data_IF_876642445180
#
_entry.id   IF_876642445180
#
_cell.length_a   1.000
_cell.length_b   1.000
_cell.length_c   1.000
_cell.angle_alpha   90.00
_cell.angle_beta   90.00
_cell.angle_gamma   90.00
#
_symmetry.space_group_name_H-M   'P 1'
#
loop_
_entity.id
_entity.type
_entity.pdbx_description
1 polymer ?
#
# COMPACT_ATOMS: atom_id res chain seq x y z
N UNK A 1 80.13 24.82 19.47
CA UNK A 1 78.63 24.11 19.61
C UNK A 1 78.49 23.38 18.45
N UNK A 2 78.43 22.32 18.40
CA UNK A 2 77.44 21.05 18.82
C UNK A 2 76.33 21.13 17.49
N UNK A 3 76.30 19.98 16.85
CA UNK A 3 76.27 18.71 16.64
C UNK A 3 75.75 18.24 15.11
N UNK A 4 76.91 17.17 14.43
CA UNK A 4 76.15 15.90 14.36
C UNK A 4 75.39 15.71 13.16
N UNK A 5 75.11 15.23 12.38
CA UNK A 5 75.28 13.75 11.14
C UNK A 5 73.82 13.39 11.53
N UNK A 6 73.35 12.50 10.10
CA UNK A 6 74.14 12.07 9.34
C UNK A 6 72.38 11.26 8.29
N UNK A 7 72.77 12.14 7.12
CA UNK A 7 72.64 10.60 6.33
C UNK A 7 72.33 9.02 6.18
N UNK A 8 71.33 8.87 4.95
CA UNK A 8 71.46 7.53 3.72
C UNK A 8 69.98 6.94 4.27
N UNK A 9 69.73 7.29 2.71
CA UNK A 9 68.85 6.06 2.88
C UNK A 9 67.46 5.10 2.69
N UNK A 10 66.45 4.74 1.63
CA UNK A 10 65.63 3.57 1.25
C UNK A 10 66.06 1.97 2.48
N UNK A 11 65.30 1.09 2.28
CA UNK A 11 63.98 1.15 1.21
C UNK A 11 62.96 0.29 1.94
N UNK A 12 61.87 -0.15 1.17
CA UNK A 12 60.32 -0.85 1.42
C UNK A 12 60.89 -2.22 2.74
N UNK A 13 60.23 -2.44 3.63
CA UNK A 13 59.75 -3.57 4.40
C UNK A 13 58.29 -3.89 4.82
N UNK A 14 58.32 -5.09 4.22
CA UNK A 14 56.83 -5.44 4.37
C UNK A 14 56.79 -6.09 6.02
N UNK A 15 55.69 -5.47 7.11
CA UNK A 15 56.02 -6.31 8.07
C UNK A 15 54.48 -7.00 8.20
N UNK A 16 54.70 -8.16 7.65
CA UNK A 16 53.86 -9.20 8.28
C UNK A 16 54.02 -9.40 9.89
N UNK A 17 52.78 -8.76 10.56
CA UNK A 17 52.72 -9.74 11.18
C UNK A 17 51.85 -10.88 11.92
N UNK A 18 52.56 -12.12 12.56
CA UNK A 18 51.64 -13.23 12.17
C UNK A 18 50.44 -13.37 13.93
N UNK A 19 49.69 -14.39 13.29
CA UNK A 19 48.71 -14.61 14.00
C UNK A 19 47.60 -13.87 15.01
N UNK A 20 46.92 -12.83 14.75
CA UNK A 20 46.13 -12.64 16.23
C UNK A 20 44.44 -13.17 15.18
N UNK A 21 43.82 -13.75 16.53
CA UNK A 21 42.71 -14.20 16.12
C UNK A 21 41.65 -13.45 15.83
N UNK A 22 40.89 -12.88 14.54
CA UNK A 22 39.65 -12.04 14.42
C UNK A 22 38.80 -12.16 16.05
N UNK A 23 39.22 -10.86 17.14
CA UNK A 23 38.20 -11.11 17.92
C UNK A 23 36.71 -10.85 17.27
N UNK A 24 35.80 -11.17 17.64
CA UNK A 24 34.66 -10.99 16.99
C UNK A 24 34.11 -9.83 17.71
N UNK A 25 33.99 -8.73 16.69
CA UNK A 25 33.62 -7.51 16.18
C UNK A 25 31.99 -8.35 16.46
N UNK A 26 31.21 -7.82 17.49
CA UNK A 26 29.73 -7.80 17.87
C UNK A 26 29.28 -6.99 16.22
N UNK A 27 29.38 -7.28 15.08
CA UNK A 27 29.04 -6.59 14.24
C UNK A 27 27.10 -6.70 14.38
N UNK A 28 26.81 -5.22 14.18
CA UNK A 28 25.41 -5.18 14.16
C UNK A 28 24.70 -5.07 12.88
N UNK A 29 24.76 -6.25 12.86
CA UNK A 29 24.91 -6.55 10.85
C UNK A 29 23.44 -7.56 11.29
N UNK A 30 22.25 -7.26 11.68
CA UNK A 30 21.17 -7.77 11.78
C UNK A 30 19.99 -6.63 11.24
N UNK A 31 19.85 -6.66 10.22
CA UNK A 31 18.89 -6.10 9.31
C UNK A 31 17.84 -7.24 9.59
N UNK A 32 16.71 -6.99 10.56
CA UNK A 32 15.67 -8.26 10.08
C UNK A 32 15.64 -8.11 8.68
N UNK A 33 15.83 -8.80 7.83
CA UNK A 33 15.38 -9.16 6.07
C UNK A 33 14.05 -8.84 6.48
N UNK A 34 13.24 -7.70 6.48
CA UNK A 34 11.65 -7.54 6.54
C UNK A 34 11.52 -8.82 5.13
N UNK A 35 10.73 -10.03 5.73
CA UNK A 35 10.15 -10.84 4.67
C UNK A 35 8.88 -10.13 4.16
N UNK A 36 8.96 -9.12 3.03
CA UNK A 36 7.28 -8.66 2.64
C UNK A 36 7.21 -10.13 2.01
N UNK A 37 5.76 -10.76 2.94
CA UNK A 37 5.33 -11.81 2.16
C UNK A 37 5.19 -11.24 0.78
N UNK A 38 5.72 -12.11 -0.35
CA UNK A 38 5.64 -12.12 -1.05
C UNK A 38 4.03 -13.02 -1.54
N UNK A 39 3.05 -12.16 -1.41
CA UNK A 39 1.65 -13.26 -2.15
C UNK A 39 1.91 -13.12 -3.66
N UNK A 40 1.73 -14.82 -3.70
CA UNK A 40 1.21 -15.10 -5.01
C UNK A 40 0.83 -14.17 -5.88
N UNK A 41 1.55 -13.49 -6.99
CA UNK A 41 1.16 -12.75 -7.76
C UNK A 41 1.18 -13.70 -8.77
N UNK A 42 0.67 -14.19 -9.39
CA UNK A 42 0.52 -15.04 -10.43
C UNK A 42 0.54 -14.60 -11.92
N UNK A 43 -0.19 -13.15 -11.29
CA UNK A 43 0.09 -11.77 -12.37
C UNK A 43 0.71 -10.96 -12.26
N UNK A 44 2.14 -10.92 -12.79
CA UNK A 44 3.37 -10.72 -12.39
C UNK A 44 3.15 -8.70 -12.39
N UNK A 45 2.97 -8.12 -11.63
CA UNK A 45 2.71 -6.41 -10.98
C UNK A 45 2.34 -5.86 -11.95
N UNK A 46 0.93 -6.12 -11.99
CA UNK A 46 0.15 -5.05 -13.23
C UNK A 46 0.31 -4.18 -12.62
N UNK A 47 0.28 -2.22 -13.58
CA UNK A 47 1.18 -1.49 -13.34
C UNK A 47 -0.03 -0.48 -12.32
N UNK A 48 0.66 0.03 -10.95
CA UNK A 48 -0.29 0.14 -10.34
C UNK A 48 -1.36 1.70 -10.69
N UNK A 49 -0.72 2.26 -12.02
CA UNK A 49 -1.92 3.49 -12.74
C UNK A 49 -3.12 2.67 -13.25
N UNK A 50 -2.60 1.03 -13.88
CA UNK A 50 -3.69 0.36 -14.48
C UNK A 50 -4.97 -0.10 -13.95
N UNK A 51 -4.64 -0.41 -12.44
CA UNK A 51 -5.09 -1.15 -11.50
C UNK A 51 -6.34 0.47 -10.71
N UNK A 52 -5.48 1.85 -10.37
CA UNK A 52 -6.37 2.99 -9.87
C UNK A 52 -7.04 3.28 -11.23
N UNK A 53 -6.85 3.34 -12.49
CA UNK A 53 -7.80 2.91 -13.39
C UNK A 53 -8.95 2.45 -13.31
N UNK A 54 -8.69 0.75 -12.95
CA UNK A 54 -9.87 -0.35 -13.28
C UNK A 54 -10.67 -0.26 -11.99
N UNK A 55 -10.28 0.65 -11.01
CA UNK A 55 -10.83 0.84 -9.79
C UNK A 55 -11.74 2.15 -9.82
N UNK A 56 -11.48 3.10 -10.30
CA UNK A 56 -12.17 4.79 -10.59
C UNK A 56 -13.23 4.13 -11.75
N UNK A 57 -12.71 3.49 -12.98
CA UNK A 57 -14.15 3.16 -14.42
C UNK A 57 -14.72 1.90 -13.54
N UNK A 58 -14.49 0.71 -12.74
CA UNK A 58 -15.51 -0.24 -12.25
C UNK A 58 -16.50 0.32 -11.31
N UNK A 59 -15.97 1.50 -10.47
CA UNK A 59 -16.62 2.22 -9.72
C UNK A 59 -17.83 2.90 -10.12
N UNK A 60 -17.36 3.84 -11.27
CA UNK A 60 -18.15 4.57 -12.23
C UNK A 60 -19.34 3.90 -13.03
N UNK A 61 -18.95 2.12 -13.34
CA UNK A 61 -19.84 1.63 -14.19
C UNK A 61 -20.84 1.21 -12.79
N UNK A 62 -20.55 0.78 -12.11
CA UNK A 62 -20.91 0.04 -11.07
C UNK A 62 -21.96 1.08 -9.87
N UNK A 63 -21.89 2.27 -9.98
CA UNK A 63 -22.77 3.32 -9.27
C UNK A 63 -23.72 3.82 -10.21
N UNK A 64 -23.34 4.03 -11.98
CA UNK A 64 -23.65 4.70 -12.72
C UNK A 64 -25.33 3.98 -13.14
N UNK A 65 -26.18 4.93 -13.73
CA UNK A 65 -27.66 4.02 -13.93
C UNK A 65 -27.60 3.19 -15.75
N UNK A 66 -26.57 2.35 -15.07
CA UNK A 66 -26.40 1.38 -16.25
C UNK A 66 -27.49 0.15 -16.25
N UNK A 67 -27.20 -0.72 -17.15
CA UNK A 67 -28.07 -1.75 -17.83
C UNK A 67 -27.97 -2.58 -16.46
N UNK A 68 -28.84 -3.11 -15.84
CA UNK A 68 -28.28 -4.74 -15.19
C UNK A 68 -27.12 -5.55 -16.15
N UNK A 69 -27.37 -5.59 -17.25
CA UNK A 69 -26.43 -6.71 -17.94
C UNK A 69 -24.86 -5.90 -18.01
N UNK A 70 -24.75 -4.59 -17.74
CA UNK A 70 -23.66 -4.19 -17.61
C UNK A 70 -23.17 -4.04 -16.35
N UNK A 71 -23.92 -4.10 -15.30
CA UNK A 71 -23.70 -4.29 -13.76
C UNK A 71 -22.99 -5.87 -13.91
N UNK A 72 -23.48 -7.04 -14.32
CA UNK A 72 -23.46 -8.18 -14.39
C UNK A 72 -21.96 -8.10 -14.86
N UNK A 73 -21.90 -7.96 -16.23
CA UNK A 73 -20.65 -7.84 -16.88
C UNK A 73 -19.25 -7.20 -15.90
N UNK A 74 -19.38 -5.82 -15.09
CA UNK A 74 -18.64 -5.32 -14.91
C UNK A 74 -18.47 -5.98 -13.41
N UNK A 75 -19.13 -6.88 -12.60
CA UNK A 75 -18.68 -7.47 -11.77
C UNK A 75 -18.00 -9.10 -12.52
N UNK A 76 -18.53 -10.23 -13.31
CA UNK A 76 -17.55 -10.70 -13.99
C UNK A 76 -16.37 -10.38 -13.69
N UNK A 77 -15.97 -9.13 -14.44
CA UNK A 77 -14.77 -8.60 -14.24
C UNK A 77 -14.20 -8.42 -12.87
N UNK A 78 -14.89 -7.84 -12.53
CA UNK A 78 -14.32 -7.92 -10.82
C UNK A 78 -13.99 -9.20 -10.10
N UNK A 79 -14.78 -10.14 -10.32
CA UNK A 79 -14.75 -11.57 -9.92
C UNK A 79 -13.24 -12.23 -10.56
N UNK A 80 -13.02 -12.16 -11.83
CA UNK A 80 -11.73 -12.57 -12.63
C UNK A 80 -10.53 -12.00 -12.17
N UNK A 81 -10.72 -10.39 -12.11
CA UNK A 81 -9.48 -10.33 -11.38
C UNK A 81 -8.98 -10.46 -9.94
N UNK A 82 -10.17 -10.55 -9.32
CA UNK A 82 -10.15 -11.24 -7.60
C UNK A 82 -9.88 -12.49 -7.90
N UNK A 83 -9.71 -13.52 -8.58
CA UNK A 83 -9.40 -14.86 -8.88
C UNK A 83 -7.87 -14.94 -8.94
N UNK A 84 -7.52 -14.29 -10.22
CA UNK A 84 -6.43 -13.86 -10.48
C UNK A 84 -4.93 -13.32 -9.19
N UNK A 85 -5.73 -12.48 -8.88
CA UNK A 85 -4.82 -11.65 -7.94
C UNK A 85 -4.67 -11.78 -6.94
N UNK A 86 -6.07 -12.38 -5.67
CA UNK A 86 -6.45 -12.66 -4.60
C UNK A 86 -6.40 -14.05 -3.99
N UNK A 87 -5.66 -14.59 -2.62
CA UNK A 87 -5.84 -16.09 -2.29
C UNK A 87 -7.73 -16.56 -2.30
N UNK A 88 -7.87 -17.99 -2.24
CA UNK A 88 -8.74 -18.29 -2.63
C UNK A 88 -10.07 -18.13 -2.08
N UNK A 89 -9.71 -18.01 -0.49
CA UNK A 89 -10.42 -17.88 0.60
C UNK A 89 -11.19 -16.46 0.62
N UNK A 90 -10.37 -14.80 0.26
CA UNK A 90 -11.13 -14.25 -0.11
C UNK A 90 -12.04 -13.76 -1.46
N UNK A 91 -11.56 -14.57 -2.67
CA UNK A 91 -12.52 -14.43 -4.07
C UNK A 91 -13.70 -15.37 -3.61
N UNK A 92 -13.79 -16.30 -3.27
CA UNK A 92 -14.74 -17.45 -2.37
C UNK A 92 -15.59 -17.16 -1.60
N UNK A 93 -15.09 -15.89 -0.28
CA UNK A 93 -16.20 -14.94 0.33
C UNK A 93 -16.72 -14.18 -0.16
N UNK A 94 -16.00 -13.53 -1.00
CA UNK A 94 -16.84 -12.36 -2.11
C UNK A 94 -17.92 -13.08 -3.26
N UNK A 95 -17.74 -14.43 -4.08
CA UNK A 95 -18.50 -14.96 -4.84
C UNK A 95 -19.80 -15.58 -3.92
N UNK A 96 -19.48 -15.71 -2.47
CA UNK A 96 -20.53 -16.53 -2.02
C UNK A 96 -21.60 -15.08 -1.24
N UNK A 97 -20.80 -14.19 -1.53
CA UNK A 97 -21.55 -12.88 -0.83
C UNK A 97 -22.26 -12.34 -1.85
N UNK A 98 -22.06 -12.99 -2.75
CA UNK A 98 -22.72 -11.75 -4.29
C UNK A 98 -23.51 -13.14 -4.77
N UNK A 99 -23.77 -14.05 -4.64
CA UNK A 99 -24.87 -15.06 -5.18
C UNK A 99 -25.47 -15.32 -3.96
N UNK A 100 -25.46 -15.11 -2.51
CA UNK A 100 -26.25 -14.86 -1.72
C UNK A 100 -27.39 -13.57 -2.52
N UNK A 101 -26.82 -12.28 -2.59
CA UNK A 101 -27.45 -10.96 -3.16
C UNK A 101 -28.48 -11.44 -4.62
N UNK A 102 -27.60 -11.89 -5.35
CA UNK A 102 -28.63 -12.81 -6.69
C UNK A 102 -29.11 -13.56 -6.73
N UNK A 103 -29.68 -14.35 -5.32
CA UNK A 103 -30.23 -15.35 -5.15
C UNK A 103 -31.40 -14.94 -4.36
N UNK A 104 -31.26 -14.13 -3.76
CA UNK A 104 -32.27 -12.89 -2.42
C UNK A 104 -33.08 -11.60 -3.73
N UNK A 105 -32.62 -11.87 -4.60
CA UNK A 105 -32.96 -10.88 -6.06
C UNK A 105 -33.90 -11.88 -6.82
N UNK A 106 -33.87 -13.05 -7.13
CA UNK A 106 -34.82 -13.79 -7.73
C UNK A 106 -35.93 -14.60 -6.65
N UNK A 107 -35.21 -14.87 -5.80
CA UNK A 107 -36.53 -15.53 -4.88
C UNK A 107 -36.95 -15.42 -4.26
N UNK A 108 -37.12 -13.61 -3.47
CA UNK A 108 -38.31 -13.43 -2.87
C UNK A 108 -39.31 -12.75 -4.12
N UNK A 109 -38.94 -12.36 -5.03
CA UNK A 109 -40.33 -12.17 -6.07
C UNK A 109 -40.86 -13.26 -6.52
N UNK A 110 -40.57 -14.53 -6.43
CA UNK A 110 -41.17 -15.73 -7.00
C UNK A 110 -42.28 -16.44 -5.37
N UNK A 111 -41.39 -15.82 -4.35
CA UNK A 111 -42.36 -16.54 -3.31
C UNK A 111 -43.45 -14.98 -2.91
N UNK A 112 -43.30 -14.03 -2.72
CA UNK A 112 -44.12 -13.12 -2.62
C UNK A 112 -44.41 -12.26 -2.89
N UNK A 113 -45.24 -11.98 -3.77
CA UNK A 113 -45.80 -10.49 -4.48
C UNK A 113 -46.25 -9.69 -3.55
N UNK A 114 -45.77 -8.90 -3.05
CA UNK A 114 -46.14 -7.97 -1.91
C UNK A 114 -45.38 -6.57 -2.03
N UNK A 115 -45.60 -5.31 -1.67
CA UNK A 115 -44.72 -4.30 -1.96
C UNK A 115 -43.55 -4.13 -0.90
N UNK A 116 -43.92 -5.32 0.22
CA UNK A 116 -42.30 -5.31 0.91
C UNK A 116 -41.03 -6.07 0.09
N UNK A 117 -41.39 -7.21 -0.33
CA UNK A 117 -40.81 -7.70 -2.00
C UNK A 117 -40.12 -6.87 -2.41
N UNK A 118 -40.86 -5.96 -3.22
CA UNK A 118 -40.18 -4.91 -3.83
C UNK A 118 -39.41 -3.93 -3.10
N UNK A 119 -39.12 -3.48 -1.92
CA UNK A 119 -38.45 -2.45 -1.13
C UNK A 119 -37.37 -3.78 -0.69
N UNK A 120 -37.56 -5.76 -0.50
CA UNK A 120 -35.96 -6.08 -0.59
C UNK A 120 -35.86 -5.90 -1.62
N UNK A 121 -36.20 -6.05 -2.82
CA UNK A 121 -35.56 -6.08 -4.29
C UNK A 121 -34.62 -5.27 -3.81
N UNK A 122 -34.99 -3.84 -4.17
CA UNK A 122 -34.59 -2.78 -3.99
C UNK A 122 -32.99 -2.70 -3.33
N UNK A 123 -33.40 -3.10 -1.69
CA UNK A 123 -32.04 -3.07 -0.81
C UNK A 123 -31.42 -4.34 -1.32
N UNK A 124 -31.69 -5.48 -2.13
CA UNK A 124 -30.67 -6.12 -2.43
C UNK A 124 -30.19 -6.46 -3.82
N UNK A 125 -30.76 -5.12 -5.07
CA UNK A 125 -29.86 -4.69 -5.89
C UNK A 125 -28.97 -3.96 -5.82
N UNK A 126 -29.17 -2.74 -4.46
CA UNK A 126 -28.10 -1.91 -3.92
C UNK A 126 -26.71 -3.19 -3.22
N UNK A 127 -27.21 -3.35 -2.51
CA UNK A 127 -26.57 -4.54 -1.69
C UNK A 127 -25.20 -5.39 -2.84
N UNK A 128 -25.86 -5.79 -3.87
CA UNK A 128 -24.96 -6.43 -4.95
C UNK A 128 -24.17 -5.56 -5.51
N UNK A 129 -24.42 -4.47 -6.20
CA UNK A 129 -23.51 -3.23 -6.34
C UNK A 129 -22.58 -3.10 -5.38
N UNK A 130 -22.74 -2.44 -4.20
CA UNK A 130 -21.72 -2.56 -3.03
C UNK A 130 -20.61 -3.64 -3.34
N UNK A 131 -21.18 -4.69 -3.58
CA UNK A 131 -20.44 -5.81 -3.06
C UNK A 131 -19.13 -6.01 -4.38
N UNK A 132 -19.62 -5.23 -5.54
CA UNK A 132 -18.71 -5.08 -6.45
C UNK A 132 -17.38 -3.97 -5.95
N UNK A 133 -18.13 -2.61 -5.78
CA UNK A 133 -17.33 -1.43 -5.61
C UNK A 133 -16.42 -2.08 -3.97
N UNK A 134 -16.78 -2.88 -3.18
CA UNK A 134 -16.09 -3.54 -2.13
C UNK A 134 -14.94 -4.73 -2.97
N UNK A 135 -15.00 -5.32 -3.67
CA UNK A 135 -14.71 -6.68 -4.74
C UNK A 135 -13.38 -6.01 -5.01
N UNK A 136 -13.48 -4.72 -6.07
CA UNK A 136 -12.64 -3.53 -6.49
C UNK A 136 -11.91 -3.13 -5.87
N UNK A 137 -12.57 -2.97 -4.56
CA UNK A 137 -11.28 -2.26 -3.51
C UNK A 137 -10.56 -2.96 -2.97
N UNK A 138 -10.95 -3.93 -2.60
CA UNK A 138 -10.29 -5.42 -1.77
C UNK A 138 -9.45 -5.84 -2.99
N UNK A 139 -9.55 -5.96 -4.12
CA UNK A 139 -8.72 -6.47 -4.77
C UNK A 139 -7.15 -4.66 -5.06
N UNK A 140 -8.00 -3.52 -5.24
CA UNK A 140 -6.97 -2.72 -5.28
C UNK A 140 -5.98 -2.84 -3.94
N UNK A 141 -6.72 -3.03 -2.74
CA UNK A 141 -5.53 -2.83 -1.63
C UNK A 141 -5.05 -4.20 -1.20
N UNK A 142 -4.97 -5.22 -2.10
CA UNK A 142 -4.38 -6.71 -1.69
C UNK A 142 -3.10 -6.38 -3.27
N UNK A 143 -3.88 -5.49 -4.09
CA UNK A 143 -2.09 -5.32 -5.31
C UNK A 143 -1.36 -4.19 -4.72
N UNK A 144 -2.24 -3.13 -4.49
CA UNK A 144 -1.41 -1.70 -4.60
C UNK A 144 -0.81 -2.22 -3.05
N UNK A 145 0.74 -2.36 -2.82
CA UNK A 145 1.85 -1.54 -1.83
C UNK A 145 1.75 -0.20 -1.26
N UNK A 146 1.60 0.19 -0.41
CA UNK A 146 1.11 1.80 0.46
C UNK A 146 2.86 2.40 -0.68
N UNK A 147 3.56 1.86 -0.85
CA UNK A 147 5.05 2.10 -1.67
C UNK A 147 4.42 2.82 -3.17
N UNK A 148 3.34 1.48 -3.74
CA UNK A 148 3.16 1.88 -5.14
C UNK A 148 2.00 2.75 -5.59
N UNK A 149 1.03 3.33 -4.05
CA UNK A 149 0.32 4.18 -4.38
C UNK A 149 1.07 6.21 -4.85
N UNK A 150 2.15 6.00 -4.14
CA UNK A 150 3.21 7.13 -4.05
C UNK A 150 3.52 7.24 -5.87
N UNK A 151 3.60 6.19 -6.59
CA UNK A 151 4.55 6.04 -7.63
C UNK A 151 3.15 6.73 -8.84
N UNK A 152 2.33 6.12 -8.54
CA UNK A 152 0.82 6.37 -9.45
C UNK A 152 -0.07 7.93 -9.33
N UNK A 153 0.35 8.18 -7.75
CA UNK A 153 0.03 10.09 -7.70
C UNK A 153 1.13 10.91 -8.24
N UNK A 154 2.50 10.26 -8.62
CA UNK A 154 3.59 10.91 -9.53
C UNK A 154 3.25 11.09 -10.69
N UNK A 155 2.53 10.01 -11.42
CA UNK A 155 2.59 9.52 -13.09
C UNK A 155 1.12 10.26 -13.45
N UNK A 156 -0.16 10.21 -12.24
CA UNK A 156 -1.19 11.19 -12.37
C UNK A 156 -1.02 12.24 -12.66
N UNK A 157 0.28 12.94 -12.59
CA UNK A 157 0.17 14.69 -12.84
C UNK A 157 -0.49 15.59 -12.05
N UNK A 158 -0.81 14.79 -10.83
CA UNK A 158 -0.93 15.65 -9.31
C UNK A 158 -0.56 16.50 -9.04
N UNK A 159 -0.98 17.36 -9.09
CA UNK A 159 0.05 18.96 -8.82
C UNK A 159 0.83 19.09 -7.21
N UNK A 160 1.97 19.26 -7.64
CA UNK A 160 2.55 19.15 -6.83
C UNK A 160 2.67 19.97 -5.19
N UNK A 161 1.58 20.69 -5.12
CA UNK A 161 1.01 21.15 -3.53
C UNK A 161 0.53 19.54 -2.35
N UNK A 162 -0.02 18.80 -3.43
CA UNK A 162 -0.53 17.33 -2.94
C UNK A 162 0.64 16.42 -3.03
N UNK A 163 1.06 16.31 -4.22
CA UNK A 163 1.89 15.24 -4.30
C UNK A 163 3.23 15.04 -3.50
N UNK A 164 3.89 15.97 -2.87
CA UNK A 164 4.93 15.77 -2.04
C UNK A 164 4.60 15.63 -0.48
N UNK A 165 3.79 16.51 0.04
CA UNK A 165 3.10 15.93 1.52
C UNK A 165 2.84 14.68 1.42
N UNK A 166 1.94 13.73 0.02
CA UNK A 166 1.37 12.66 0.10
C UNK A 166 2.68 11.58 0.06
N UNK A 167 3.76 12.20 -0.83
CA UNK A 167 4.90 10.97 -0.61
C UNK A 167 5.51 10.65 0.51
N UNK A 168 6.05 11.84 1.23
CA UNK A 168 6.28 12.10 3.17
C UNK A 168 5.45 10.99 3.58
N UNK A 169 3.63 11.09 3.76
CA UNK A 169 3.54 10.29 4.57
C UNK A 169 3.42 8.87 4.25
N UNK A 170 3.45 8.64 2.65
CA UNK A 170 3.76 7.05 2.65
C UNK A 170 4.78 6.42 2.44
N UNK A 171 6.19 7.36 2.40
CA UNK A 171 7.46 6.86 3.16
C UNK A 171 8.33 6.96 4.42
N UNK A 172 7.20 7.78 5.12
CA UNK A 172 7.23 8.18 6.89
C UNK A 172 6.60 7.24 7.52
N UNK A 173 5.15 7.31 6.90
CA UNK A 173 3.95 6.67 8.34
C UNK A 173 4.91 4.70 8.19
N UNK A 174 5.21 3.94 7.51
CA UNK A 174 5.46 2.93 7.60
C UNK A 174 6.69 2.92 8.99
N UNK A 175 7.81 4.19 8.87
CA UNK A 175 8.93 4.07 10.21
C UNK A 175 7.91 4.76 11.28
N UNK A 176 7.18 5.60 11.41
CA UNK A 176 5.96 6.14 12.51
C UNK A 176 5.60 5.06 13.38
N UNK A 177 5.46 4.10 12.24
CA UNK A 177 4.51 2.70 12.59
C UNK A 177 5.05 1.93 13.31
N UNK A 178 6.36 1.72 12.79
CA UNK A 178 7.74 1.02 13.36
C UNK A 178 8.04 2.26 14.54
N UNK A 179 8.41 2.92 14.93
CA UNK A 179 8.82 3.73 15.90
C UNK A 179 7.86 3.51 17.26
N UNK A 180 6.58 3.79 16.86
CA UNK A 180 5.52 3.23 18.02
C UNK A 180 5.64 1.90 18.14
N UNK A 181 5.53 1.27 17.68
CA UNK A 181 5.36 -0.13 18.00
C UNK A 181 6.29 -0.70 18.84
N UNK A 182 7.56 -0.30 18.18
CA UNK A 182 9.10 -0.15 19.12
C UNK A 182 8.64 0.37 20.94
N UNK A 183 8.23 1.63 21.07
CA UNK A 183 7.96 2.38 22.27
C UNK A 183 7.11 1.55 22.63
N UNK A 184 5.87 0.73 22.04
CA UNK A 184 5.06 0.07 23.04
C UNK A 184 5.63 -1.14 23.36
N UNK A 185 6.33 -1.56 22.29
CA UNK A 185 7.50 -3.12 22.94
C UNK A 185 8.36 -2.62 24.10
N UNK A 186 8.85 -1.57 23.94
CA UNK A 186 9.73 -0.93 25.42
C UNK A 186 9.07 -0.41 26.45
N UNK A 187 7.47 -0.37 26.64
CA UNK A 187 7.25 -0.15 27.75
C UNK A 187 6.38 -1.25 28.15
N UNK A 188 6.07 -2.31 27.44
CA UNK A 188 5.59 -3.45 27.80
C UNK A 188 6.78 -4.22 28.85
N UNK A 189 8.01 -3.72 28.32
CA UNK A 189 8.94 -4.27 29.10
C UNK A 189 9.20 -4.07 30.05
N UNK A 190 8.66 -2.63 30.58
CA UNK A 190 8.91 -1.89 31.90
C UNK A 190 8.18 -2.31 32.89
N UNK A 191 6.88 -3.54 32.44
CA UNK A 191 6.23 -3.63 33.36
C UNK A 191 4.94 -3.05 33.15
N UNK A 192 4.76 -1.46 32.40
CA UNK A 192 3.55 -1.00 32.22
C UNK A 192 3.08 -1.66 31.49
N UNK A 193 1.76 -2.35 30.90
CA UNK A 193 1.14 -3.15 30.09
C UNK A 193 0.03 -2.33 29.32
N UNK A 194 0.39 -1.49 28.21
CA UNK A 194 -0.57 -0.77 27.66
C UNK A 194 -1.91 -2.02 27.07
N UNK A 195 -1.78 -3.17 27.48
CA UNK A 195 -2.88 -4.13 26.77
C UNK A 195 -4.10 -3.32 27.05
N UNK A 196 -4.80 -4.44 25.98
CA UNK A 196 -6.52 -3.54 26.28
C UNK A 196 -6.99 -3.31 26.57
N UNK A 197 -6.89 -4.43 28.13
CA UNK A 197 -7.47 -4.21 29.77
C UNK A 197 -7.02 -3.25 29.57
N UNK A 198 -5.87 -2.39 29.90
CA UNK A 198 -5.36 -1.30 30.52
C UNK A 198 -5.87 0.17 30.58
N UNK A 199 -5.83 0.23 28.61
CA UNK A 199 -6.03 1.30 27.99
C UNK A 199 -7.42 1.45 27.67
N UNK A 200 -8.43 0.27 27.92
CA UNK A 200 -9.95 0.53 28.22
C UNK A 200 -10.12 1.09 29.76
N UNK A 201 -9.66 0.84 30.32
CA UNK A 201 -9.67 1.12 32.09
C UNK A 201 -9.20 2.47 32.36
N UNK A 202 -8.18 3.48 31.60
CA UNK A 202 -7.45 4.36 31.80
C UNK A 202 -6.94 4.79 30.62
N UNK A 203 -7.41 5.35 29.08
CA UNK A 203 -7.26 5.38 28.17
C UNK A 203 -6.77 7.21 28.04
N UNK A 204 -7.02 8.13 28.55
CA UNK A 204 -6.21 9.08 28.91
C UNK A 204 -4.47 8.91 29.23
N UNK A 205 -4.44 8.45 30.65
CA UNK A 205 -3.10 7.98 31.15
C UNK A 205 -2.36 7.24 30.55
N UNK A 206 -2.46 5.74 29.55
CA UNK A 206 -2.07 5.24 28.33
C UNK A 206 -1.72 5.77 27.48
N UNK A 207 -2.79 6.79 26.78
CA UNK A 207 -2.50 7.97 25.87
C UNK A 207 -1.19 9.01 26.22
N UNK A 208 -0.98 9.81 27.07
CA UNK A 208 0.26 10.46 27.94
C UNK A 208 1.38 9.49 27.69
N UNK A 209 1.62 8.74 28.30
CA UNK A 209 2.66 7.51 28.42
C UNK A 209 3.56 7.24 27.02
N UNK A 210 2.40 6.97 26.04
CA UNK A 210 2.53 6.35 24.45
C UNK A 210 2.92 7.83 23.35
N UNK A 211 2.15 9.29 23.24
CA UNK A 211 1.96 10.13 23.24
C UNK A 211 3.35 11.10 23.47
N UNK A 212 3.43 11.23 24.47
CA UNK A 212 4.63 12.09 24.96
C UNK A 212 6.13 11.16 24.48
N UNK A 213 6.46 10.26 24.58
CA UNK A 213 7.59 9.81 23.85
C UNK A 213 7.97 9.30 22.56
N UNK A 214 6.55 9.42 21.56
CA UNK A 214 6.09 9.32 20.48
C UNK A 214 6.69 10.91 19.71
N UNK A 215 5.84 11.85 20.61
CA UNK A 215 6.15 12.95 19.74
C UNK A 215 7.76 13.08 20.03
N UNK A 216 8.67 12.97 20.99
CA UNK A 216 9.77 13.68 21.16
C UNK A 216 10.94 12.25 20.44
N UNK A 217 10.34 11.29 19.66
CA UNK A 217 11.13 10.77 18.86
C UNK A 217 10.72 11.06 17.37
N UNK A 218 8.76 11.77 17.00
CA UNK A 218 8.90 12.59 15.56
C UNK A 218 9.38 13.60 15.47
N UNK A 219 9.92 14.40 17.10
CA UNK A 219 10.89 16.11 16.62
C UNK A 219 12.20 15.46 16.23
N UNK A 220 12.79 14.47 16.88
CA UNK A 220 14.03 14.38 16.72
C UNK A 220 14.26 13.66 14.55
N UNK A 221 13.54 12.59 14.58
CA UNK A 221 13.26 12.43 13.07
C UNK A 221 12.99 13.44 12.21
N UNK A 222 12.02 14.36 12.18
CA UNK A 222 11.94 15.81 11.74
C UNK A 222 13.32 16.63 11.48
N UNK A 223 13.96 16.60 12.70
CA UNK A 223 15.40 17.24 12.24
C UNK A 223 16.23 16.79 11.67
N UNK A 224 16.85 15.48 11.78
CA UNK A 224 17.58 14.35 11.36
C UNK A 224 16.94 14.34 9.90
N UNK A 225 15.72 14.20 9.17
CA UNK A 225 15.37 14.46 7.62
C UNK A 225 15.85 16.12 7.20
N UNK A 226 15.22 16.96 8.12
CA UNK A 226 15.75 18.59 8.04
C UNK A 226 17.00 18.24 7.48
N UNK A 227 17.78 18.17 8.13
CA UNK A 227 19.56 17.95 8.10
C UNK A 227 19.95 17.17 6.98
N UNK A 228 19.42 15.90 6.88
CA UNK A 228 19.28 15.22 5.59
C UNK A 228 19.24 16.04 4.36
N UNK A 229 18.44 16.29 4.17
CA UNK A 229 17.67 17.54 2.97
C UNK A 229 18.40 18.00 2.40
N UNK A 230 18.72 19.40 3.38
CA UNK A 230 19.68 19.97 3.05
C UNK A 230 21.61 19.61 2.42
N UNK A 231 21.85 18.84 3.22
CA UNK A 231 23.41 17.79 2.77
C UNK A 231 23.19 17.46 1.15
N UNK A 232 21.30 16.67 1.19
CA UNK A 232 20.94 16.12 -0.08
C UNK A 232 20.79 16.87 -1.33
N UNK A 233 21.05 18.47 -0.91
CA UNK A 233 20.51 19.82 -1.58
C UNK A 233 19.29 19.76 -2.25
N UNK A 234 18.23 18.93 -1.34
CA UNK A 234 16.73 19.27 -2.15
C UNK A 234 16.48 20.60 -2.20
N UNK A 235 17.48 21.64 -1.97
CA UNK A 235 16.77 22.90 -1.86
C UNK A 235 17.54 23.52 -3.59
N UNK A 236 17.84 23.12 -4.07
CA UNK A 236 18.45 23.57 -5.68
C UNK A 236 17.75 22.98 -6.21
N UNK A 237 17.33 24.00 -6.91
CA UNK A 237 16.37 24.02 -8.05
C UNK A 237 16.79 23.77 -9.41
N UNK A 238 17.45 22.16 -9.23
CA UNK A 238 17.66 21.20 -10.92
C UNK A 238 16.38 20.34 -10.78
N UNK A 239 16.09 20.15 -12.04
CA UNK A 239 15.25 19.20 -12.66
C UNK A 239 15.09 17.96 -12.35
N UNK A 240 14.48 17.56 -11.66
CA UNK A 240 14.60 16.14 -11.07
C UNK A 240 14.39 15.05 -11.59
N UNK A 241 15.40 14.22 -11.86
CA UNK A 241 15.40 13.08 -12.65
C UNK A 241 14.70 12.30 -12.24
N UNK A 242 13.32 11.83 -12.93
CA UNK A 242 12.97 10.20 -12.69
C UNK A 242 13.54 9.32 -12.89
N UNK A 243 14.17 8.17 -11.65
CA UNK A 243 14.65 7.31 -12.24
C UNK A 243 13.73 5.81 -12.25
N UNK A 244 12.64 6.14 -11.78
CA UNK A 244 11.84 4.86 -12.23
C UNK A 244 11.01 4.66 -13.81
N UNK A 245 11.95 4.15 -14.89
CA UNK A 245 10.69 3.30 -15.86
C UNK A 245 9.81 2.51 -15.57
N UNK A 246 8.85 2.62 -15.95
CA UNK A 246 7.30 1.82 -16.36
C UNK A 246 7.46 1.39 -17.40
N UNK A 247 7.79 0.02 -17.20
CA UNK A 247 7.57 -0.46 -18.73
C UNK A 247 6.30 -1.47 -18.43
N UNK A 248 4.96 -0.54 -19.40
CA UNK A 248 4.37 -0.96 -19.85
C UNK A 248 4.13 -2.83 -20.33
N UNK A 249 3.21 -3.37 -19.42
CA UNK A 249 3.21 -4.88 -19.58
C UNK A 249 2.31 -5.44 -20.34
N UNK A 250 2.44 -6.36 -21.04
CA UNK A 250 1.28 -7.46 -21.87
C UNK A 250 -0.21 -7.59 -20.99
N UNK A 251 -0.13 -7.63 -19.59
CA UNK A 251 -1.34 -7.46 -18.63
C UNK A 251 -2.20 -6.57 -18.26
N UNK A 252 -1.34 -5.16 -18.59
CA UNK A 252 -2.08 -3.69 -18.74
C UNK A 252 -2.90 -3.77 -19.86
N UNK A 253 -2.14 -4.21 -20.87
CA UNK A 253 -2.95 -3.57 -22.32
C UNK A 253 -4.48 -4.21 -22.05
N UNK A 254 -4.63 -5.70 -21.95
CA UNK A 254 -5.46 -6.18 -21.44
C UNK A 254 -6.43 -5.86 -20.72
N UNK A 255 -6.21 -5.07 -19.12
CA UNK A 255 -6.86 -4.72 -18.42
C UNK A 255 -7.62 -3.78 -18.88
N UNK A 256 -6.28 -2.62 -19.55
CA UNK A 256 -7.00 -1.34 -20.98
C UNK A 256 -7.80 -1.70 -21.15
N UNK A 257 -7.67 -2.96 -22.55
CA UNK A 257 -9.01 -3.05 -23.68
C UNK A 257 -10.04 -3.85 -23.12
N UNK A 258 -10.05 -4.30 -21.81
CA UNK A 258 -11.52 -4.92 -20.85
C UNK A 258 -12.28 -3.37 -20.58
N UNK A 259 -11.69 -2.69 -20.00
CA UNK A 259 -12.14 -1.53 -19.61
C UNK A 259 -12.84 -0.48 -20.65
N UNK A 260 -11.68 -0.45 -21.56
CA UNK A 260 -12.29 0.48 -22.76
C UNK A 260 -13.78 -0.45 -23.90
N UNK A 261 -13.69 -1.81 -23.62
CA UNK A 261 -14.71 -2.09 -24.46
C UNK A 261 -16.30 -2.20 -23.28
N UNK A 262 -16.02 -2.21 -22.12
CA UNK A 262 -17.07 -1.85 -21.11
C UNK A 262 -17.82 -0.51 -20.85
N UNK A 263 -16.17 0.78 -21.19
CA UNK A 263 -17.50 2.06 -21.32
C UNK A 263 -17.66 2.36 -22.50
N UNK A 264 -17.11 1.72 -23.78
CA UNK A 264 -17.89 1.85 -25.31
C UNK A 264 -19.51 1.15 -25.22
N UNK A 265 -19.66 0.05 -24.12
CA UNK A 265 -20.64 -0.51 -24.29
C UNK A 265 -21.22 0.54 -23.15
N UNK A 266 -21.11 1.05 -21.70
CA UNK A 266 -21.90 1.93 -21.39
C UNK A 266 -22.34 3.25 -22.30
N UNK A 267 -21.23 3.85 -23.13
CA UNK A 267 -21.88 5.07 -24.23
C UNK A 267 -23.01 4.36 -25.20
N UNK A 268 -22.98 3.36 -25.58
CA UNK A 268 -24.18 3.09 -26.32
C UNK A 268 -25.47 3.27 -25.51
N UNK A 269 -25.59 2.37 -24.51
CA UNK A 269 -26.56 2.60 -23.58
C UNK A 269 -26.90 4.25 -23.68
N UNK A 270 -26.32 4.69 -23.46
CA UNK A 270 -26.66 6.17 -23.08
C UNK A 270 -26.99 7.22 -24.40
N UNK A 271 -26.88 6.96 -25.37
CA UNK A 271 -26.92 7.76 -26.61
C UNK A 271 -28.11 6.61 -27.20
N UNK A 272 -28.54 5.42 -26.96
CA UNK A 272 -29.60 4.54 -27.58
C UNK A 272 -30.86 4.65 -26.49
#
# INVERSE_FOLDING_TARGET
MKHDEATLALPGGAHRLPNGRPVAGAGFGVTPAVRTRHSRQLFGTVDPRTLALYVIVLNILLMGAGSTALVMASLGVVGVFLVLTTRPRTWLNWTIFVLVWIFCCFLLPMLWRSTVSAFLVFIAFWMFRFAGVFGAAVAAIKVLDVTQVGAVLTRMHAPQVVYVPVMVVVRFFPMAVRELRAIVQAMTLRGLNPGARSAVRHPMRTAEYVVIPFLASAARIADELSAAAIIKGLGAQKSRSTTQPSRFRVGDALVLTILAALVVWRAIEVIA
#
